data_IF_938368951035
#
_entry.id   IF_938368951035
#
_cell.length_a   1.000
_cell.length_b   1.000
_cell.length_c   1.000
_cell.angle_alpha   90.00
_cell.angle_beta   90.00
_cell.angle_gamma   90.00
#
_symmetry.space_group_name_H-M   'P 1'
#
loop_
_entity.id
_entity.type
_entity.pdbx_description
1 polymer ?
#
# COMPACT_ATOMS: atom_id res chain seq x y z
N UNK A 1 -19.68 -7.75 -53.24
CA UNK A 1 -18.25 -8.63 -52.25
C UNK A 1 -17.77 -7.68 -51.35
N UNK A 2 -18.14 -6.80 -50.97
CA UNK A 2 -17.30 -5.33 -50.13
C UNK A 2 -18.00 -5.36 -48.90
N UNK A 3 -19.05 -6.38 -48.17
CA UNK A 3 -19.27 -5.78 -46.58
C UNK A 3 -18.77 -7.37 -45.87
N UNK A 4 -18.41 -8.50 -46.34
CA UNK A 4 -17.24 -9.25 -45.76
C UNK A 4 -16.22 -8.93 -45.57
N UNK A 5 -15.25 -8.05 -46.13
CA UNK A 5 -14.04 -7.62 -45.81
C UNK A 5 -13.83 -6.43 -44.06
N UNK A 6 -15.09 -5.47 -44.40
CA UNK A 6 -15.50 -4.60 -43.38
C UNK A 6 -15.65 -5.52 -41.65
N UNK A 7 -16.16 -6.61 -41.94
CA UNK A 7 -16.80 -7.57 -40.64
C UNK A 7 -15.64 -7.90 -39.71
N UNK A 8 -14.63 -8.81 -41.04
CA UNK A 8 -13.20 -9.44 -41.04
C UNK A 8 -12.37 -8.29 -40.08
N UNK A 9 -11.90 -6.72 -40.58
CA UNK A 9 -11.28 -6.24 -40.21
C UNK A 9 -11.31 -5.94 -38.40
N UNK A 10 -12.61 -5.48 -38.34
CA UNK A 10 -13.61 -4.85 -36.79
C UNK A 10 -13.30 -5.87 -36.48
N UNK A 11 -13.44 -7.35 -36.47
CA UNK A 11 -12.92 -7.99 -36.07
C UNK A 11 -11.72 -8.42 -35.04
N UNK A 12 -10.87 -8.19 -36.13
CA UNK A 12 -9.47 -8.11 -36.26
C UNK A 12 -9.14 -7.57 -35.29
N UNK A 13 -9.60 -6.12 -35.76
CA UNK A 13 -8.99 -5.14 -34.30
C UNK A 13 -9.09 -5.20 -33.10
N UNK A 14 -10.75 -5.25 -32.82
CA UNK A 14 -11.08 -5.75 -31.49
C UNK A 14 -10.40 -7.07 -30.90
N UNK A 15 -9.81 -8.15 -31.81
CA UNK A 15 -8.89 -9.32 -31.17
C UNK A 15 -7.98 -8.49 -30.48
N UNK A 16 -6.99 -7.73 -31.75
CA UNK A 16 -5.81 -7.05 -31.42
C UNK A 16 -6.20 -6.35 -30.14
N UNK A 17 -7.35 -5.73 -29.87
CA UNK A 17 -7.23 -4.35 -28.66
C UNK A 17 -7.56 -5.13 -27.33
N UNK A 18 -8.44 -6.84 -27.47
CA UNK A 18 -8.44 -7.64 -26.09
C UNK A 18 -7.32 -8.11 -25.83
N UNK A 19 -6.09 -8.84 -26.93
CA UNK A 19 -4.89 -8.82 -26.67
C UNK A 19 -3.77 -8.38 -25.96
N UNK A 20 -3.83 -6.69 -26.09
CA UNK A 20 -3.12 -5.75 -25.22
C UNK A 20 -3.63 -4.80 -23.83
N UNK A 21 -4.63 -5.53 -23.54
CA UNK A 21 -4.91 -5.28 -22.13
C UNK A 21 -3.92 -5.60 -21.26
N UNK A 22 -3.69 -4.79 -20.13
CA UNK A 22 -2.62 -4.79 -19.18
C UNK A 22 -3.40 -6.28 -18.18
N UNK A 23 -2.10 -7.10 -18.13
CA UNK A 23 -2.58 -8.20 -17.31
C UNK A 23 -3.29 -8.11 -15.54
N UNK A 24 -4.48 -8.46 -15.28
CA UNK A 24 -4.53 -8.20 -13.66
C UNK A 24 -5.05 -9.87 -13.28
N UNK A 25 -4.44 -9.97 -11.60
CA UNK A 25 -5.13 -11.17 -10.97
C UNK A 25 -5.79 -11.24 -10.84
N UNK A 26 -6.85 -12.78 -11.42
CA UNK A 26 -8.59 -12.82 -10.77
C UNK A 26 -8.18 -13.26 -9.39
N UNK A 27 -9.39 -13.17 -8.45
CA UNK A 27 -9.90 -13.92 -7.76
C UNK A 27 -8.88 -15.64 -8.25
N UNK A 28 -8.98 -16.11 -7.05
CA UNK A 28 -8.30 -17.89 -6.93
C UNK A 28 -10.40 -18.44 -6.58
N UNK A 29 -10.38 -19.54 -7.58
CA UNK A 29 -11.34 -20.54 -7.27
C UNK A 29 -11.14 -21.35 -5.71
N UNK A 30 -11.71 -21.14 -4.70
CA UNK A 30 -11.28 -21.49 -3.48
C UNK A 30 -11.70 -23.51 -3.58
N UNK A 31 -10.68 -24.15 -3.42
CA UNK A 31 -10.64 -25.78 -3.16
C UNK A 31 -11.79 -25.99 -2.37
N UNK A 32 -12.22 -27.47 -2.49
CA UNK A 32 -13.58 -27.78 -2.35
C UNK A 32 -13.64 -28.30 -0.83
N UNK A 33 -13.02 -27.62 -0.10
CA UNK A 33 -12.41 -28.18 1.48
C UNK A 33 -12.46 -26.64 2.06
N UNK A 34 -12.36 -25.88 1.17
CA UNK A 34 -11.92 -24.44 2.10
C UNK A 34 -13.01 -24.16 2.51
N UNK A 35 -12.90 -23.87 4.03
CA UNK A 35 -13.63 -23.76 5.23
C UNK A 35 -14.53 -22.34 5.69
N UNK A 36 -13.92 -21.25 4.59
CA UNK A 36 -13.53 -19.84 4.85
C UNK A 36 -12.46 -19.24 4.92
N UNK A 37 -12.36 -18.20 5.35
CA UNK A 37 -10.85 -17.38 5.79
C UNK A 37 -11.07 -17.20 7.00
N UNK A 38 -9.25 -17.62 7.28
CA UNK A 38 -8.90 -18.18 8.87
C UNK A 38 -7.21 -17.41 9.01
N UNK A 39 -7.25 -16.64 10.03
CA UNK A 39 -5.71 -16.41 10.51
C UNK A 39 -4.86 -18.22 10.84
N UNK A 40 -3.80 -18.20 10.32
CA UNK A 40 -2.45 -19.19 10.71
C UNK A 40 -1.80 -18.69 11.15
N UNK A 41 -0.71 -19.85 11.52
CA UNK A 41 0.37 -19.40 12.36
C UNK A 41 1.26 -18.51 11.55
N UNK A 42 1.36 -18.39 10.34
CA UNK A 42 2.33 -17.69 8.90
C UNK A 42 1.86 -16.95 8.26
N UNK A 43 0.00 -17.51 8.36
CA UNK A 43 -0.15 -16.86 6.99
C UNK A 43 -1.94 -16.10 7.34
N UNK A 44 -2.33 -15.83 6.55
CA UNK A 44 -4.00 -15.77 6.24
C UNK A 44 -4.27 -16.31 5.54
N UNK A 45 -5.48 -16.98 5.08
CA UNK A 45 -6.08 -17.69 4.33
C UNK A 45 -7.47 -16.27 3.68
N UNK A 46 -7.78 -16.14 2.77
CA UNK A 46 -8.74 -14.52 2.51
C UNK A 46 -9.53 -15.38 1.91
N UNK A 47 -10.50 -14.62 1.30
CA UNK A 47 -11.86 -14.78 1.00
C UNK A 47 -12.47 -15.83 -0.25
N UNK A 48 -10.93 -15.93 -1.29
CA UNK A 48 -11.60 -17.02 -2.48
C UNK A 48 -9.71 -17.70 -1.98
N UNK A 49 -9.55 -18.56 -0.98
CA UNK A 49 -8.88 -19.35 -0.60
C UNK A 49 -7.15 -18.83 -0.11
N UNK A 50 -6.56 -17.41 -0.96
CA UNK A 50 -5.32 -17.41 -1.34
C UNK A 50 -4.75 -17.34 0.21
N UNK A 51 -3.63 -17.77 0.02
CA UNK A 51 -3.10 -18.04 1.37
C UNK A 51 -2.02 -16.79 1.35
N UNK A 52 -1.85 -15.68 2.22
CA UNK A 52 -0.74 -14.60 1.89
C UNK A 52 -0.05 -14.89 3.39
N UNK A 53 1.49 -15.05 2.85
CA UNK A 53 2.62 -15.24 4.22
C UNK A 53 1.99 -14.37 4.98
N UNK A 54 2.10 -14.03 6.22
CA UNK A 54 2.33 -13.48 7.63
C UNK A 54 3.35 -13.16 8.39
N UNK A 55 4.03 -12.19 9.22
CA UNK A 55 4.37 -12.06 10.16
C UNK A 55 3.40 -11.33 11.41
N UNK A 56 3.93 -11.92 12.45
CA UNK A 56 3.37 -11.47 13.66
C UNK A 56 4.45 -10.98 15.16
N UNK A 57 3.96 -9.95 15.55
CA UNK A 57 5.03 -9.74 16.56
C UNK A 57 3.85 -9.31 17.93
N UNK A 58 3.61 -10.28 18.57
CA UNK A 58 2.56 -10.55 19.39
C UNK A 58 2.87 -10.08 20.74
N UNK A 59 2.32 -9.14 22.01
CA UNK A 59 3.08 -8.73 23.28
C UNK A 59 2.91 -10.09 23.86
N UNK A 60 3.41 -9.74 24.88
CA UNK A 60 3.14 -10.60 26.80
C UNK A 60 1.63 -10.16 26.85
N UNK A 61 0.91 -11.45 26.82
CA UNK A 61 -0.71 -10.67 27.31
C UNK A 61 -1.56 -10.53 26.30
N UNK A 62 -2.93 -9.93 26.75
CA UNK A 62 -3.76 -9.29 25.71
C UNK A 62 -3.08 -8.30 25.89
N UNK A 63 -3.36 -7.70 24.01
CA UNK A 63 -2.95 -6.80 23.28
C UNK A 63 -4.09 -5.46 23.78
N UNK A 64 -3.53 -4.28 23.84
CA UNK A 64 -4.66 -3.46 24.43
C UNK A 64 -5.12 -2.45 22.59
N UNK A 65 -4.37 -2.48 21.71
CA UNK A 65 -4.50 -2.39 20.52
C UNK A 65 -3.90 -3.53 19.50
N UNK A 66 -4.15 -3.63 18.19
CA UNK A 66 -3.63 -4.32 16.94
C UNK A 66 -3.53 -3.22 15.35
N UNK A 67 -2.33 -3.52 14.96
CA UNK A 67 -1.41 -2.78 13.69
C UNK A 67 -1.89 -4.22 12.97
N UNK A 68 -2.89 -3.51 11.69
CA UNK A 68 -2.68 -4.62 10.54
C UNK A 68 -2.04 -3.70 9.51
N UNK A 69 -0.78 -3.98 9.16
CA UNK A 69 0.07 -3.48 8.15
C UNK A 69 0.04 -3.75 7.13
N UNK A 70 0.43 -3.00 5.88
CA UNK A 70 0.74 -3.14 4.65
C UNK A 70 1.51 -2.27 4.31
N UNK A 71 2.65 -3.06 3.32
CA UNK A 71 3.87 -3.00 2.84
C UNK A 71 3.98 -1.85 1.59
N UNK A 72 4.84 -1.66 1.13
CA UNK A 72 4.91 -0.68 0.01
C UNK A 72 5.47 -1.68 -1.56
N UNK A 73 4.98 -0.75 -2.39
CA UNK A 73 5.72 -1.37 -3.23
C UNK A 73 7.08 -2.19 -3.83
N UNK A 74 6.67 -3.97 -4.51
CA UNK A 74 7.94 -4.33 -4.40
C UNK A 74 8.21 -4.78 -3.52
N UNK A 75 8.18 -4.30 -2.35
CA UNK A 75 8.28 -4.88 -0.69
C UNK A 75 7.82 -5.92 -0.21
N UNK A 76 7.39 -6.29 0.63
CA UNK A 76 6.39 -7.73 1.48
C UNK A 76 6.57 -7.56 3.33
N UNK A 77 5.71 -8.09 3.48
CA UNK A 77 5.54 -8.57 5.02
C UNK A 77 6.54 -8.00 6.23
N UNK A 78 7.88 -7.81 5.48
CA UNK A 78 9.19 -7.56 6.45
C UNK A 78 9.06 -6.46 6.61
N UNK A 79 8.85 -5.63 5.71
CA UNK A 79 8.48 -3.90 6.12
C UNK A 79 8.40 -3.21 7.60
N UNK A 80 7.58 -3.88 8.19
CA UNK A 80 7.49 -3.37 9.78
C UNK A 80 8.28 -4.79 10.97
N UNK A 81 9.43 -5.11 10.40
CA UNK A 81 10.45 -5.48 10.81
C UNK A 81 10.71 -5.40 12.18
N UNK A 82 11.36 -3.77 11.85
CA UNK A 82 11.80 -2.97 12.82
C UNK A 82 10.48 -2.36 14.17
N UNK A 83 9.44 -1.74 13.33
CA UNK A 83 8.29 -1.57 14.06
C UNK A 83 8.30 -2.85 14.95
N UNK A 84 7.61 -3.74 14.55
CA UNK A 84 6.82 -5.28 14.96
C UNK A 84 7.33 -4.94 16.74
N UNK A 85 8.57 -5.44 16.26
CA UNK A 85 9.02 -5.87 18.10
C UNK A 85 8.91 -4.79 18.65
N UNK A 86 9.24 -3.13 18.39
CA UNK A 86 8.96 -2.48 19.15
C UNK A 86 7.88 -1.85 19.70
N UNK A 87 6.92 -2.24 19.29
CA UNK A 87 5.25 -1.80 19.64
C UNK A 87 4.75 -3.23 20.39
N UNK A 88 4.97 -4.17 20.01
CA UNK A 88 4.77 -5.87 20.90
C UNK A 88 5.18 -5.48 21.81
N UNK A 89 6.47 -4.95 22.11
CA UNK A 89 7.20 -4.37 23.76
C UNK A 89 5.74 -3.60 24.39
N UNK A 90 5.07 -2.64 23.85
CA UNK A 90 4.63 -1.73 24.05
C UNK A 90 2.59 -2.59 23.95
N UNK A 91 2.61 -3.70 24.61
CA UNK A 91 1.67 -4.13 23.96
C UNK A 91 0.24 -4.20 23.23
N UNK A 92 1.25 -3.65 21.81
CA UNK A 92 0.65 -3.71 20.58
C UNK A 92 1.03 -4.93 19.74
N UNK A 93 -0.28 -5.31 19.12
CA UNK A 93 0.23 -6.68 18.32
C UNK A 93 -0.11 -6.15 16.97
N UNK A 94 0.74 -6.92 16.08
CA UNK A 94 1.69 -6.25 14.47
C UNK A 94 0.97 -7.77 13.92
N UNK A 95 0.41 -7.47 12.74
CA UNK A 95 -0.21 -8.40 11.67
C UNK A 95 0.04 -7.42 10.29
N UNK A 96 1.54 -8.16 9.67
CA UNK A 96 1.85 -7.52 8.23
C UNK A 96 1.94 -9.34 7.17
N UNK A 97 1.13 -8.51 6.35
CA UNK A 97 1.13 -10.04 5.22
C UNK A 97 1.77 -9.45 4.16
N UNK A 98 1.77 -10.16 3.22
CA UNK A 98 2.59 -10.15 1.93
C UNK A 98 1.03 -9.97 1.23
N UNK A 99 0.75 -8.56 0.75
CA UNK A 99 -0.22 -8.18 -0.60
C UNK A 99 -0.05 -9.14 -1.80
N UNK A 100 -0.83 -9.38 -2.24
CA UNK A 100 -0.87 -9.79 -3.53
C UNK A 100 -0.36 -9.34 -4.30
N UNK A 101 0.87 -10.60 -5.45
CA UNK A 101 1.11 -9.93 -5.84
C UNK A 101 3.10 -9.78 -5.81
N UNK A 102 3.30 -9.63 -4.35
CA UNK A 102 4.34 -9.08 -3.70
C UNK A 102 4.86 -9.99 -3.08
N UNK A 103 6.02 -9.87 -1.85
CA UNK A 103 6.47 -11.29 -1.32
C UNK A 103 6.93 -12.86 -2.02
N UNK A 104 6.16 -13.32 -0.92
CA UNK A 104 5.27 -14.59 -1.31
C UNK A 104 4.46 -15.17 -1.37
N UNK A 105 3.54 -13.75 -1.42
CA UNK A 105 1.72 -13.92 -2.20
C UNK A 105 2.02 -14.54 -3.42
N UNK A 106 0.60 -15.13 -4.10
CA UNK A 106 0.00 -15.66 -4.83
C UNK A 106 0.18 -14.44 -5.76
N UNK A 107 0.85 -15.27 -7.40
CA UNK A 107 0.91 -14.03 -8.73
C UNK A 107 1.53 -12.75 -8.51
N UNK A 108 3.16 -13.66 -7.60
CA UNK A 108 3.95 -12.79 -7.54
C UNK A 108 4.40 -11.56 -9.29
N UNK A 109 4.71 -10.05 -9.13
CA UNK A 109 5.41 -9.28 -9.98
C UNK A 109 3.67 -9.21 -11.13
N UNK A 110 2.60 -9.86 -10.77
CA UNK A 110 1.26 -9.50 -11.38
C UNK A 110 0.48 -8.40 -10.40
N UNK A 111 0.41 -7.76 -11.19
CA UNK A 111 -0.88 -6.36 -10.17
C UNK A 111 -1.86 -7.37 -9.73
N UNK A 112 -2.31 -7.26 -8.87
CA UNK A 112 -3.40 -8.51 -8.11
C UNK A 112 -5.03 -7.24 -8.41
N UNK A 113 -4.67 -5.81 -8.84
CA UNK A 113 -5.78 -5.10 -8.72
C UNK A 113 -6.30 -4.59 -7.38
N UNK A 114 -7.20 -3.05 -7.56
CA UNK A 114 -7.60 -2.68 -6.28
C UNK A 114 -8.64 -3.24 -5.25
N UNK A 115 -9.17 -3.66 -6.31
CA UNK A 115 -10.71 -4.56 -5.69
C UNK A 115 -10.18 -5.50 -4.85
N UNK A 116 -9.24 -6.08 -5.38
CA UNK A 116 -9.00 -7.63 -4.85
C UNK A 116 -7.79 -6.96 -3.61
N UNK A 117 -6.87 -6.29 -3.71
CA UNK A 117 -6.24 -5.91 -2.60
C UNK A 117 -6.96 -5.17 -1.45
N UNK A 118 -8.04 -4.53 -1.67
CA UNK A 118 -8.95 -3.96 -0.86
C UNK A 118 -9.73 -5.10 -0.43
N UNK A 119 -10.25 -5.83 -0.74
CA UNK A 119 -11.19 -6.84 -0.12
C UNK A 119 -10.26 -8.28 0.90
N UNK A 120 -9.23 -8.38 0.24
CA UNK A 120 -7.92 -8.93 1.24
C UNK A 120 -7.71 -8.20 2.49
N UNK A 121 -7.65 -7.02 2.44
CA UNK A 121 -7.57 -5.94 3.57
C UNK A 121 -8.37 -6.10 4.42
N UNK A 122 -9.66 -6.04 3.78
CA UNK A 122 -11.23 -6.06 4.82
C UNK A 122 -11.23 -7.34 4.91
N UNK A 123 -10.95 -8.28 4.75
CA UNK A 123 -11.07 -9.89 5.05
C UNK A 123 -9.63 -10.32 6.34
N UNK A 124 -8.56 -9.80 6.13
CA UNK A 124 -7.60 -9.28 7.07
C UNK A 124 -8.15 -8.85 8.57
N UNK A 125 -8.42 -7.66 8.23
CA UNK A 125 -8.97 -6.66 9.43
C UNK A 125 -10.32 -7.53 10.08
N UNK A 126 -10.85 -7.72 9.25
CA UNK A 126 -12.19 -8.66 10.07
C UNK A 126 -11.84 -9.85 11.21
N UNK A 127 -11.04 -10.53 10.27
CA UNK A 127 -10.51 -11.55 11.03
C UNK A 127 -9.42 -11.55 12.67
N UNK A 128 -8.45 -10.15 12.09
CA UNK A 128 -8.00 -9.74 13.48
C UNK A 128 -9.07 -9.06 14.30
N UNK A 129 -9.96 -8.37 14.09
CA UNK A 129 -11.07 -7.58 14.80
C UNK A 129 -12.42 -8.48 15.47
N UNK A 130 -12.54 -10.12 15.07
CA UNK A 130 -12.57 -11.41 15.47
C UNK A 130 -11.89 -12.15 16.56
N UNK A 131 -10.30 -11.99 16.61
CA UNK A 131 -9.60 -12.59 17.64
C UNK A 131 -9.57 -11.45 18.54
N UNK A 132 -9.56 -10.25 18.19
CA UNK A 132 -9.07 -9.06 19.16
C UNK A 132 -10.24 -8.05 19.29
N UNK A 133 -11.32 -8.80 19.95
CA UNK A 133 -13.03 -8.14 20.14
C UNK A 133 -12.89 -6.43 21.10
N UNK A 134 -11.66 -6.83 22.29
CA UNK A 134 -11.36 -5.46 23.01
C UNK A 134 -10.38 -4.75 22.65
N UNK A 135 -9.46 -4.79 21.82
CA UNK A 135 -8.34 -3.99 21.57
C UNK A 135 -8.98 -2.76 20.28
N UNK A 136 -8.34 -2.05 20.30
CA UNK A 136 -7.77 -0.85 19.00
C UNK A 136 -7.53 -1.73 18.26
N UNK A 137 -7.89 -1.67 16.77
CA UNK A 137 -7.75 -2.14 15.46
C UNK A 137 -7.07 -0.66 14.50
N UNK A 138 -6.12 -0.87 14.36
CA UNK A 138 -5.51 0.46 13.20
C UNK A 138 -5.37 -0.86 11.94
N UNK A 139 -5.18 -0.09 10.72
CA UNK A 139 -4.68 0.03 9.61
C UNK A 139 -3.06 0.68 9.39
N UNK A 140 -2.26 0.01 9.33
CA UNK A 140 -1.07 1.19 9.24
C UNK A 140 -0.10 0.79 7.82
N UNK A 141 -0.98 1.32 6.97
CA UNK A 141 -0.10 1.66 5.52
C UNK A 141 0.96 2.48 4.87
N UNK A 142 2.23 1.48 4.47
CA UNK A 142 3.46 2.35 3.89
C UNK A 142 3.06 2.49 2.35
N UNK A 143 3.20 3.72 1.99
CA UNK A 143 3.55 4.07 0.27
C UNK A 143 2.41 2.78 -0.57
N UNK A 144 2.38 2.30 -1.39
CA UNK A 144 1.11 1.22 -1.75
C UNK A 144 0.57 1.17 -0.80
N UNK A 145 1.07 0.51 0.01
CA UNK A 145 0.24 -0.20 1.57
C UNK A 145 -0.75 0.99 1.90
N UNK A 146 -0.46 2.34 1.91
CA UNK A 146 -1.39 3.60 2.13
C UNK A 146 -2.42 3.55 1.34
N UNK A 147 -2.05 3.47 -0.08
CA UNK A 147 -2.88 3.95 -1.12
C UNK A 147 -3.75 2.69 -1.26
N UNK A 148 -3.50 1.87 -0.70
CA UNK A 148 -4.47 0.52 -0.62
C UNK A 148 -5.81 0.65 0.32
N UNK A 149 -5.28 1.02 1.40
CA UNK A 149 -5.58 1.14 2.78
C UNK A 149 -6.52 3.06 2.28
N UNK A 150 -6.25 3.44 1.54
CA UNK A 150 -6.90 4.98 1.48
C UNK A 150 -8.16 4.34 0.76
N UNK A 151 -7.80 3.53 -0.29
CA UNK A 151 -9.23 3.08 -1.43
C UNK A 151 -10.22 2.32 -0.71
N UNK A 152 -9.53 1.59 0.41
CA UNK A 152 -10.65 0.41 1.01
C UNK A 152 -11.50 1.18 2.22
N UNK A 153 -11.07 2.29 2.79
CA UNK A 153 -11.88 3.35 4.21
C UNK A 153 -12.73 4.24 3.47
N UNK A 154 -12.04 4.91 2.20
CA UNK A 154 -12.85 5.89 1.33
C UNK A 154 -14.26 4.99 0.92
N UNK A 155 -14.29 3.42 0.57
CA UNK A 155 -15.35 3.19 0.04
C UNK A 155 -16.12 2.73 0.54
N UNK A 156 -17.40 2.44 0.03
CA UNK A 156 -18.86 2.28 1.08
C UNK A 156 -19.03 1.03 1.82
N UNK A 157 -17.58 0.07 1.54
CA UNK A 157 -17.77 -1.03 2.39
C UNK A 157 -16.19 -0.75 3.19
N UNK A 158 -15.89 0.31 4.48
CA UNK A 158 -14.54 0.05 4.76
C UNK A 158 -14.23 -0.89 5.63
N UNK A 159 -12.91 -1.25 5.84
CA UNK A 159 -12.28 -2.59 7.40
C UNK A 159 -13.04 -2.39 8.46
N UNK A 160 -13.47 -2.65 9.15
CA UNK A 160 -13.96 -2.79 10.48
C UNK A 160 -12.71 -2.81 11.53
N UNK A 161 -12.02 -1.30 11.24
CA UNK A 161 -11.06 -0.76 12.01
C UNK A 161 -11.25 0.36 12.60
N UNK A 162 -10.89 0.74 13.78
CA UNK A 162 -10.64 2.00 14.71
C UNK A 162 -10.09 3.60 14.06
N UNK A 163 -8.85 2.69 13.34
CA UNK A 163 -8.04 4.26 13.47
C UNK A 163 -7.14 3.46 12.03
N UNK A 164 -6.57 4.63 11.10
CA UNK A 164 -5.73 4.45 9.94
C UNK A 164 -4.81 5.26 10.19
N UNK A 165 -3.58 4.84 9.49
CA UNK A 165 -1.96 5.68 9.85
C UNK A 165 -1.39 5.13 8.72
N UNK A 166 -1.11 6.35 7.74
CA UNK A 166 -0.74 6.69 6.74
C UNK A 166 0.59 6.82 6.64
N UNK A 167 1.83 5.77 6.44
CA UNK A 167 3.46 6.27 6.21
C UNK A 167 3.79 6.30 4.69
N UNK A 168 4.04 8.29 4.32
CA UNK A 168 4.39 8.56 3.17
C UNK A 168 3.53 7.70 2.36
N UNK A 169 2.20 8.03 1.91
CA UNK A 169 1.02 7.21 1.57
C UNK A 169 1.46 7.63 -0.69
N UNK A 170 1.63 6.84 -1.34
CA UNK A 170 1.28 6.28 -2.70
C UNK A 170 0.26 7.00 -3.41
N UNK A 171 0.28 8.51 -3.24
CA UNK A 171 -0.45 9.17 -3.98
C UNK A 171 -0.16 9.88 -5.09
N UNK A 172 1.35 9.55 -6.13
CA UNK A 172 1.43 10.07 -7.32
C UNK A 172 0.83 9.55 -8.36
N UNK A 173 -0.48 9.80 -8.70
CA UNK A 173 -1.75 9.11 -9.34
C UNK A 173 -1.12 9.91 -10.93
N UNK A 174 -2.14 9.81 -11.83
CA UNK A 174 -2.02 10.33 -13.48
C UNK A 174 -2.14 11.60 -13.61
N UNK A 175 -3.06 12.32 -12.53
CA UNK A 175 -3.40 13.76 -12.73
C UNK A 175 -2.24 14.47 -12.42
N UNK A 176 -1.54 14.31 -10.88
CA UNK A 176 -0.29 14.68 -11.17
C UNK A 176 0.74 14.53 -11.89
N UNK A 177 0.87 13.42 -12.70
CA UNK A 177 2.47 13.40 -13.64
C UNK A 177 2.28 13.88 -15.19
N UNK A 178 3.36 14.06 -15.71
CA UNK A 178 3.60 14.98 -16.68
C UNK A 178 2.48 14.18 -17.88
N UNK A 179 2.25 15.17 -19.11
CA UNK A 179 1.51 14.04 -20.26
C UNK A 179 2.27 12.86 -21.11
N UNK A 180 3.28 13.49 -21.37
CA UNK A 180 4.59 12.69 -21.96
C UNK A 180 5.22 11.09 -21.00
N UNK A 181 5.00 11.53 -19.95
CA UNK A 181 4.90 10.15 -19.16
C UNK A 181 4.17 9.21 -18.57
N UNK A 182 2.64 9.65 -18.90
CA UNK A 182 1.14 9.41 -18.95
C UNK A 182 1.28 8.55 -20.45
N UNK A 183 1.80 9.07 -21.21
CA UNK A 183 1.17 8.61 -22.48
C UNK A 183 2.14 7.62 -22.70
N UNK A 184 3.32 7.28 -22.54
CA UNK A 184 4.71 6.49 -22.32
C UNK A 184 4.35 4.99 -21.54
N UNK A 185 3.72 4.93 -20.52
CA UNK A 185 3.54 4.23 -19.47
C UNK A 185 1.78 3.59 -20.12
N UNK A 186 0.90 4.29 -20.16
CA UNK A 186 0.05 3.56 -20.99
C UNK A 186 0.07 3.13 -22.07
N UNK A 187 1.09 3.21 -23.25
CA UNK A 187 1.39 2.51 -24.25
C UNK A 187 2.30 1.33 -23.73
N UNK A 188 3.03 1.66 -22.87
CA UNK A 188 3.98 0.47 -22.43
C UNK A 188 3.31 -0.93 -21.37
N UNK A 189 2.23 -0.29 -21.04
CA UNK A 189 1.51 -1.33 -20.32
C UNK A 189 -0.09 -2.00 -21.07
N UNK A 190 0.24 -1.29 -22.29
CA UNK A 190 -0.70 -2.70 -23.33
C UNK A 190 0.11 -2.57 -24.27
N UNK A 191 1.14 -2.63 -24.81
CA UNK A 191 2.20 -3.10 -26.02
C UNK A 191 3.42 -4.15 -25.73
N UNK A 192 3.98 -4.15 -24.09
CA UNK A 192 4.98 -4.46 -23.26
C UNK A 192 4.61 -5.07 -21.56
N UNK A 193 3.44 -4.86 -21.99
CA UNK A 193 2.63 -5.06 -20.23
C UNK A 193 3.19 -5.69 -19.01
N UNK A 194 3.69 -7.52 -20.05
CA UNK A 194 4.19 -8.24 -18.99
C UNK A 194 5.54 -7.86 -19.04
N UNK A 195 6.18 -7.55 -20.24
CA UNK A 195 8.03 -7.14 -19.52
C UNK A 195 8.06 -6.16 -18.20
N UNK A 196 8.93 -7.18 -17.30
CA UNK A 196 9.58 -6.64 -16.58
C UNK A 196 10.74 -6.07 -16.57
N UNK A 197 10.90 -4.67 -16.14
CA UNK A 197 12.24 -3.66 -16.02
C UNK A 197 12.67 -3.31 -14.87
N UNK A 198 13.41 -3.66 -15.13
CA UNK A 198 14.75 -3.25 -13.50
C UNK A 198 15.33 -1.99 -14.28
N UNK A 199 15.24 -0.68 -13.14
CA UNK A 199 15.93 0.80 -13.41
C UNK A 199 16.91 0.55 -13.51
N UNK A 200 17.72 1.27 -14.60
CA UNK A 200 19.49 1.13 -14.70
C UNK A 200 19.62 1.87 -13.66
N UNK A 201 21.41 1.73 -13.29
CA UNK A 201 21.93 2.34 -12.06
C UNK A 201 21.75 3.83 -12.00
N UNK A 202 22.19 4.14 -13.32
CA UNK A 202 22.14 5.44 -13.50
C UNK A 202 20.83 6.45 -13.52
N UNK A 203 19.37 6.23 -13.52
CA UNK A 203 18.43 6.42 -13.01
C UNK A 203 17.87 6.67 -11.71
N UNK A 204 18.45 5.86 -10.87
CA UNK A 204 17.68 5.62 -9.69
C UNK A 204 18.84 5.51 -8.58
N UNK A 205 20.08 5.99 -8.90
CA UNK A 205 21.52 6.32 -8.24
C UNK A 205 21.33 7.70 -7.04
N UNK A 206 20.95 8.30 -7.43
CA UNK A 206 20.64 9.63 -6.98
C UNK A 206 19.58 9.23 -5.83
N UNK A 207 18.62 8.90 -5.64
CA UNK A 207 17.34 8.32 -5.41
C UNK A 207 17.54 7.57 -3.73
N UNK A 208 17.25 7.94 -2.72
CA UNK A 208 16.98 7.31 -1.67
C UNK A 208 15.56 6.98 -1.19
N UNK A 209 15.37 6.46 -0.78
CA UNK A 209 14.45 5.60 0.26
C UNK A 209 14.29 5.92 1.72
N UNK A 210 15.08 5.96 1.72
CA UNK A 210 15.33 6.33 3.49
C UNK A 210 17.03 6.90 3.99
N UNK A 211 17.43 7.37 5.11
CA UNK A 211 18.90 7.49 5.19
C UNK A 211 19.26 6.89 6.26
N UNK A 212 18.70 5.67 6.50
CA UNK A 212 19.23 4.29 6.92
C UNK A 212 19.95 3.12 5.81
N UNK A 213 21.08 3.60 5.80
CA UNK A 213 21.61 2.72 4.67
C UNK A 213 22.14 1.49 5.05
N UNK A 214 21.76 0.65 6.30
CA UNK A 214 21.59 -0.56 6.79
C UNK A 214 20.51 -1.20 6.23
N UNK A 215 19.03 -0.58 6.41
CA UNK A 215 18.32 -0.99 5.79
C UNK A 215 18.01 -1.13 4.42
N UNK A 216 18.54 0.07 3.89
CA UNK A 216 18.63 -0.21 2.27
C UNK A 216 19.40 -1.51 1.57
N UNK A 217 20.97 -1.56 2.35
CA UNK A 217 21.19 -2.92 1.98
C UNK A 217 20.72 -4.13 2.55
N UNK A 218 20.21 -3.96 3.48
CA UNK A 218 18.86 -5.31 3.71
C UNK A 218 18.09 -5.39 2.65
N UNK A 219 17.44 -4.39 2.47
CA UNK A 219 16.61 -4.73 1.25
C UNK A 219 17.16 -4.99 -0.10
N UNK A 220 18.16 -4.49 -0.55
CA UNK A 220 18.85 -4.65 -1.42
C UNK A 220 19.80 -6.25 -1.63
N UNK A 221 19.58 -6.61 -0.76
CA UNK A 221 19.85 -8.05 -0.71
C UNK A 221 18.79 -9.63 -0.45
N UNK A 222 17.36 -9.01 -0.33
CA UNK A 222 16.23 -9.58 0.51
C UNK A 222 15.58 -10.06 -0.84
N UNK A 223 15.71 -11.48 -0.95
CA UNK A 223 14.91 -12.64 -2.10
C UNK A 223 13.47 -11.97 -2.28
N UNK A 224 12.82 -11.53 -1.28
CA UNK A 224 11.46 -11.57 -1.49
C UNK A 224 11.22 -9.96 -1.93
N UNK A 225 12.40 -9.11 -2.11
CA UNK A 225 11.60 -7.92 -2.63
C UNK A 225 11.70 -8.34 -4.25
N UNK A 226 11.26 -7.42 -5.01
CA UNK A 226 11.14 -7.01 -6.63
C UNK A 226 11.98 -5.94 -6.94
N UNK A 227 12.63 -6.20 -7.73
CA UNK A 227 13.57 -5.81 -8.45
C UNK A 227 13.38 -5.14 -9.54
N UNK A 228 12.29 -5.98 -10.50
CA UNK A 228 12.20 -6.13 -11.84
C UNK A 228 10.88 -6.00 -11.66
N UNK A 229 9.93 -4.25 -12.27
CA UNK A 229 8.59 -4.26 -12.27
C UNK A 229 8.09 -4.54 -13.97
N UNK A 230 7.13 -4.50 -13.86
CA UNK A 230 6.00 -5.24 -15.07
C UNK A 230 5.33 -3.80 -15.34
N UNK A 231 5.52 -3.61 -16.55
CA UNK A 231 4.69 -2.26 -17.07
C UNK A 231 3.37 -2.33 -16.78
N UNK A 232 2.62 -3.16 -16.76
CA UNK A 232 1.15 -3.31 -16.56
C UNK A 232 0.83 -3.31 -14.78
N UNK A 233 1.49 -3.86 -14.31
CA UNK A 233 2.15 -3.57 -12.69
C UNK A 233 2.32 -2.07 -12.10
N UNK A 234 3.15 -1.65 -12.49
CA UNK A 234 3.22 -0.29 -12.71
C UNK A 234 2.09 0.74 -13.05
N UNK A 235 1.38 0.32 -14.41
CA UNK A 235 0.23 0.78 -14.49
C UNK A 235 -1.37 0.96 -13.30
N UNK A 236 -1.17 -0.35 -13.05
CA UNK A 236 -1.88 -0.49 -12.14
C UNK A 236 -1.90 0.15 -10.74
N UNK A 237 -0.72 0.27 -9.92
CA UNK A 237 -0.47 1.10 -9.08
C UNK A 237 -0.60 2.59 -9.25
N UNK A 238 -0.32 3.13 -10.47
CA UNK A 238 -0.30 4.64 -10.81
C UNK A 238 -2.24 4.79 -11.21
N UNK A 239 -2.70 3.69 -11.42
CA UNK A 239 -4.31 3.75 -11.06
C UNK A 239 -5.11 3.96 -9.50
N UNK A 240 -4.38 3.00 -9.24
CA UNK A 240 -4.38 3.08 -7.33
C UNK A 240 -3.90 4.23 -6.52
N UNK A 241 -2.84 4.89 -6.98
CA UNK A 241 -2.51 6.45 -6.33
C UNK A 241 -2.91 7.41 -6.82
N UNK A 242 -3.82 7.49 -8.15
CA UNK A 242 -5.10 8.30 -8.50
C UNK A 242 -5.91 8.10 -7.73
N UNK A 243 -6.84 6.89 -7.26
CA UNK A 243 -7.85 7.03 -6.25
C UNK A 243 -7.57 7.34 -4.59
N UNK A 244 -6.38 6.76 -4.25
CA UNK A 244 -5.51 7.29 -3.20
C UNK A 244 -5.87 8.81 -2.89
N UNK A 245 -4.98 9.66 -3.93
CA UNK A 245 -5.30 11.02 -4.04
C UNK A 245 -6.24 12.00 -4.22
N UNK A 246 -7.03 11.32 -4.85
CA UNK A 246 -8.50 11.89 -4.82
C UNK A 246 -9.58 11.29 -3.70
N UNK A 247 -9.41 10.05 -3.06
CA UNK A 247 -10.67 9.94 -2.38
C UNK A 247 -9.62 10.26 -0.72
N UNK A 248 -8.52 10.35 -0.55
CA UNK A 248 -7.71 10.78 0.56
C UNK A 248 -8.36 11.42 1.75
N UNK A 249 -9.29 12.63 1.90
CA UNK A 249 -10.82 12.78 2.42
C UNK A 249 -11.80 12.60 2.94
N UNK A 250 -11.96 11.34 2.16
CA UNK A 250 -13.04 10.06 2.11
C UNK A 250 -12.76 9.44 3.24
N UNK A 251 -12.05 9.38 3.61
CA UNK A 251 -11.80 8.28 4.91
C UNK A 251 -12.30 8.42 5.96
N UNK A 252 -13.34 7.25 6.66
CA UNK A 252 -14.28 7.71 7.24
C UNK A 252 -14.21 7.21 9.05
N UNK A 253 -12.28 6.80 9.36
CA UNK A 253 -11.85 6.87 10.71
C UNK A 253 -10.95 7.86 10.90
N UNK A 254 -10.97 8.55 12.13
CA UNK A 254 -9.60 9.14 12.50
C UNK A 254 -8.38 8.60 11.84
N UNK A 255 -7.62 9.48 10.71
CA UNK A 255 -6.95 9.01 9.93
C UNK A 255 -5.38 10.05 10.03
N UNK A 256 -4.08 9.65 10.52
CA UNK A 256 -3.23 10.11 10.69
C UNK A 256 -2.39 9.86 9.55
N UNK A 257 -2.03 10.78 8.58
CA UNK A 257 -1.21 11.35 7.69
C UNK A 257 0.37 11.71 7.81
N UNK A 258 1.41 10.76 8.06
CA UNK A 258 2.72 11.18 8.21
C UNK A 258 3.71 11.31 7.04
N UNK A 259 4.64 12.08 7.07
CA UNK A 259 5.06 12.38 4.99
C UNK A 259 6.16 12.94 6.02
N UNK A 260 7.57 12.90 5.29
CA UNK A 260 9.05 12.85 5.34
C UNK A 260 9.46 14.08 4.40
N UNK A 261 10.04 15.06 4.94
CA UNK A 261 10.39 16.41 3.99
C UNK A 261 11.96 16.21 2.86
N UNK A 262 12.22 14.69 3.52
CA UNK A 262 13.31 13.80 2.24
C UNK A 262 12.77 13.18 1.46
N UNK A 263 11.21 12.96 1.31
CA UNK A 263 10.75 11.71 0.46
C UNK A 263 10.93 12.23 -0.77
N UNK A 264 11.82 11.34 -1.57
CA UNK A 264 12.30 11.21 -2.98
C UNK A 264 11.24 10.04 -3.78
N UNK A 265 10.36 9.56 -3.26
CA UNK A 265 9.58 8.81 -3.81
C UNK A 265 8.67 9.06 -4.00
N UNK A 266 7.64 9.79 -3.22
CA UNK A 266 5.87 10.60 -3.62
C UNK A 266 6.79 11.93 -3.39
N UNK A 267 7.02 13.15 -4.42
CA UNK A 267 7.52 13.92 -4.52
C UNK A 267 6.36 15.01 -3.59
N UNK A 268 6.68 15.97 -3.44
CA UNK A 268 5.97 17.30 -2.22
C UNK A 268 4.65 17.67 -3.57
N UNK A 269 4.83 17.90 -5.03
CA UNK A 269 3.82 17.96 -5.71
C UNK A 269 2.37 17.18 -5.89
N UNK A 270 2.99 15.84 -6.01
CA UNK A 270 1.67 14.73 -5.65
C UNK A 270 0.80 15.04 -4.19
N UNK A 271 1.64 14.60 -3.38
CA UNK A 271 1.01 15.20 -1.78
C UNK A 271 0.49 16.45 -1.70
N UNK A 272 0.97 17.55 -1.94
CA UNK A 272 -0.21 18.43 -1.78
C UNK A 272 -1.02 18.54 -2.47
N UNK A 273 -1.25 18.31 -3.86
CA UNK A 273 -2.34 17.57 -4.69
C UNK A 273 -3.40 16.92 -3.94
N UNK A 274 -3.00 15.94 -3.19
CA UNK A 274 -3.87 15.06 -2.35
C UNK A 274 -4.39 15.94 -1.55
N UNK A 275 -3.79 16.74 -0.66
CA UNK A 275 -4.27 17.53 1.07
C UNK A 275 -4.98 18.53 -0.29
N UNK A 276 -4.75 18.98 -0.81
CA UNK A 276 -5.58 19.94 -1.49
C UNK A 276 -7.58 19.35 -1.80
N UNK A 277 -6.91 18.44 -2.33
CA UNK A 277 -8.20 17.03 -2.50
C UNK A 277 -9.12 17.30 -1.63
N UNK A 278 -8.12 16.21 -0.40
CA UNK A 278 -8.80 15.96 0.83
C UNK A 278 -9.72 17.21 1.38
N UNK A 279 -8.97 18.08 0.99
CA UNK A 279 -9.61 20.04 1.67
C UNK A 279 -9.58 19.23 3.47
N UNK A 280 -10.49 20.15 3.69
CA UNK A 280 -11.36 20.35 5.23
C UNK A 280 -11.76 19.22 5.92
N UNK A 281 -11.34 17.75 5.60
CA UNK A 281 -11.63 16.58 5.97
C UNK A 281 -11.48 16.41 7.56
N UNK A 282 -12.36 16.13 8.09
CA UNK A 282 -12.43 16.12 9.94
C UNK A 282 -11.96 14.87 10.27
N UNK A 283 -11.78 14.03 9.92
CA UNK A 283 -11.09 12.30 10.23
C UNK A 283 -9.49 12.56 9.98
N UNK A 284 -9.01 13.68 8.84
CA UNK A 284 -7.49 13.73 8.33
C UNK A 284 -6.52 14.71 9.28
N UNK A 285 -5.11 14.10 9.83
CA UNK A 285 -4.84 14.84 10.72
C UNK A 285 -3.14 14.13 10.61
N UNK A 286 -2.18 15.39 9.50
CA UNK A 286 -0.85 15.20 9.22
C UNK A 286 0.53 15.47 10.08
N UNK A 287 1.14 14.76 9.59
CA UNK A 287 2.51 15.11 10.69
C UNK A 287 3.47 14.87 9.57
N UNK A 288 4.30 16.29 9.82
CA UNK A 288 5.67 16.75 8.52
C UNK A 288 6.60 16.23 9.33
N UNK A 289 7.97 15.48 8.90
CA UNK A 289 9.09 15.01 9.64
C UNK A 289 10.10 15.55 8.75
N UNK A 290 10.70 16.98 9.16
CA UNK A 290 11.89 17.32 8.98
C UNK A 290 12.83 16.75 8.32
N UNK A 291 13.49 15.29 8.71
CA UNK A 291 14.35 14.37 8.75
C UNK A 291 13.59 13.59 8.29
N UNK A 292 12.75 13.00 8.02
CA UNK A 292 11.98 11.99 7.81
C UNK A 292 11.95 11.49 5.83
N UNK A 293 12.16 10.48 5.51
CA UNK A 293 12.62 10.14 4.53
C UNK A 293 10.99 9.37 4.45
N UNK A 294 11.09 8.56 2.66
CA UNK A 294 10.10 7.51 2.16
C UNK A 294 9.19 6.73 3.29
N UNK A 295 10.67 5.82 3.75
CA UNK A 295 10.42 4.38 4.56
C UNK A 295 10.51 5.20 6.10
N UNK A 296 9.50 5.88 6.82
CA UNK A 296 9.67 6.57 7.76
C UNK A 296 9.16 5.31 8.86
N UNK A 297 9.01 4.27 8.42
CA UNK A 297 9.19 3.52 9.42
C UNK A 297 10.41 2.63 9.79
N UNK A 298 11.59 2.79 9.06
CA UNK A 298 12.65 2.03 9.11
C UNK A 298 13.62 3.21 8.96
N UNK A 299 13.58 4.68 8.58
CA UNK A 299 14.81 5.55 8.76
C UNK A 299 15.19 5.58 9.70
N UNK A 300 16.03 6.67 10.35
CA UNK A 300 16.82 6.87 11.71
C UNK A 300 15.77 7.65 12.60
N UNK A 301 15.09 7.85 12.49
CA UNK A 301 13.98 8.69 13.19
C UNK A 301 12.83 7.95 13.89
N UNK A 302 13.28 6.43 13.18
CA UNK A 302 11.77 5.78 12.83
C UNK A 302 10.98 5.72 14.36
N UNK A 303 11.82 5.70 15.71
CA UNK A 303 11.34 5.71 16.85
C UNK A 303 10.57 6.71 17.01
N UNK A 304 10.70 8.02 16.73
CA UNK A 304 9.60 9.18 16.74
C UNK A 304 8.17 9.28 15.94
N UNK A 305 8.05 8.58 14.94
CA UNK A 305 7.36 8.29 14.29
C UNK A 305 6.64 7.31 14.77
N UNK A 306 6.90 6.25 15.23
CA UNK A 306 6.66 5.05 16.29
C UNK A 306 5.87 5.33 17.31
N UNK A 307 6.66 6.48 18.18
CA UNK A 307 5.86 6.99 19.26
C UNK A 307 4.73 7.98 18.65
N UNK A 308 4.54 8.58 18.05
CA UNK A 308 3.34 9.38 17.08
C UNK A 308 2.59 8.58 16.47
N UNK A 309 2.76 7.32 16.21
CA UNK A 309 1.69 6.66 15.92
C UNK A 309 0.97 5.64 17.25
N UNK A 310 1.92 5.29 18.12
CA UNK A 310 1.46 5.11 19.42
C UNK A 310 0.02 5.89 19.87
N UNK A 311 0.59 6.91 19.83
CA UNK A 311 -0.66 8.22 20.74
C UNK A 311 -1.79 8.08 19.70
N UNK A 312 -1.70 8.33 18.54
CA UNK A 312 -2.73 7.92 17.22
C UNK A 312 -3.74 6.58 18.04
N UNK A 313 -2.93 5.73 18.17
CA UNK A 313 -3.64 4.39 18.55
C UNK A 313 -4.94 4.70 20.07
N UNK A 314 -3.73 5.72 21.08
CA UNK A 314 -4.34 5.65 21.94
C UNK A 314 -5.55 6.87 22.12
N UNK A 315 -5.41 8.06 21.46
CA UNK A 315 -6.21 8.97 21.15
C UNK A 315 -6.06 9.79 20.05
N UNK A 316 -6.53 9.74 19.35
CA UNK A 316 -6.47 10.42 17.92
C UNK A 316 -6.80 11.62 17.98
N UNK A 317 -6.70 12.05 18.83
CA UNK A 317 -7.18 14.11 19.30
C UNK A 317 -6.03 14.15 19.63
N UNK A 318 -5.23 13.75 20.42
CA UNK A 318 -3.93 14.28 21.37
C UNK A 318 -2.98 14.35 20.36
N UNK A 319 -2.18 15.29 20.66
CA UNK A 319 -1.22 15.98 20.28
C UNK A 319 -0.21 15.30 20.20
N UNK A 320 0.49 15.32 18.63
CA UNK A 320 1.70 13.92 18.60
C UNK A 320 2.93 14.40 19.42
N UNK A 321 3.28 13.45 20.27
CA UNK A 321 4.76 13.50 20.81
C UNK A 321 5.92 14.04 20.71
N UNK A 322 5.95 13.99 19.23
CA UNK A 322 7.07 14.76 18.40
C UNK A 322 7.34 15.80 18.15
N UNK A 323 6.05 16.79 18.30
CA UNK A 323 5.36 17.97 18.19
C UNK A 323 5.63 18.37 16.06
N UNK A 324 5.49 17.05 15.59
CA UNK A 324 5.76 17.28 14.42
C UNK A 324 4.45 18.22 13.66
N UNK A 325 4.94 19.27 12.88
CA UNK A 325 3.72 20.23 12.33
C UNK A 325 2.76 19.55 11.14
N UNK A 326 1.43 20.19 11.04
CA UNK A 326 0.91 19.56 9.62
C UNK A 326 1.94 19.34 8.27
N UNK A 327 1.83 18.74 7.57
CA UNK A 327 2.05 18.96 5.89
C UNK A 327 2.08 20.17 5.72
N UNK A 328 2.93 20.71 4.51
CA UNK A 328 2.63 22.03 4.33
C UNK A 328 1.58 22.01 3.00
N UNK A 329 0.74 22.81 3.12
CA UNK A 329 -0.30 23.59 1.79
C UNK A 329 0.54 24.35 1.23
N UNK A 330 0.75 24.20 -0.03
CA UNK A 330 1.57 24.99 -1.14
C UNK A 330 0.53 24.90 -2.08
#
# INVERSE_FOLDING_TARGET
>A
MTSFFRIGWLGAVLVFLAACAPTVQQPLTPPPAFAGPALEADAVVVQDGALLPMLRWLPEGEPWAVVVALHGMNDHKASFHLAGPHWAERGIAVYAYDQRGFGRAPGRGVWAGQDLMTEDLRTVVALVRARHPNAVIAVAGESMGGAVAVAAFASDRPPPADRLVLLAPAVWGWSSQPLSYRASLWAAARLMGSTALEPPDWAVRDIRASDNLVELLRMGRDPDMIFATRFDTLAGLVDLMETASRDLGDTRVPTALFYGANDQIIEDDPMALALERAGDAPNLRTAFYENGWHLLNRDRQALTVYGDVEAVLRDPAAPFPSGAPPVPAE
#
